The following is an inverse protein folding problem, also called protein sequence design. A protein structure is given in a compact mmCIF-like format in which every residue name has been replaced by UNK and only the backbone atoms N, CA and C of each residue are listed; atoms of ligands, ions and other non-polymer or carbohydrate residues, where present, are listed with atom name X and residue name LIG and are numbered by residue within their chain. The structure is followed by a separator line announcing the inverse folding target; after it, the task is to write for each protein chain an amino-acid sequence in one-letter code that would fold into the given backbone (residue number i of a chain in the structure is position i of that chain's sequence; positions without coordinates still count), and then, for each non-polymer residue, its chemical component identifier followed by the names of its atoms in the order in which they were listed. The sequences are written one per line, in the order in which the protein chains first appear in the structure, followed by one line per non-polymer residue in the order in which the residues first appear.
data_IF_341945384237
#
_entry.id   IF_341945384237
#
_cell.length_a   1.000
_cell.length_b   1.000
_cell.length_c   1.000
_cell.angle_alpha   90.00
_cell.angle_beta   90.00
_cell.angle_gamma   90.00
#
_symmetry.space_group_name_H-M   'P 1'
#
loop_
_entity.id
_entity.type
_entity.pdbx_description
1 polymer ?
#
# COMPACT_ATOMS: atom_id res chain seq x y z
N UNK A 1 -19.34 13.66 -4.52
CA UNK A 1 -19.04 13.44 -6.04
C UNK A 1 -20.01 12.00 -5.56
N UNK A 2 -20.16 11.58 -7.13
CA UNK A 2 -21.08 10.20 -7.15
C UNK A 2 -20.58 9.63 -7.68
N UNK A 3 -20.37 8.12 -7.45
CA UNK A 3 -19.82 7.08 -8.13
C UNK A 3 -18.76 6.91 -8.66
N UNK A 4 -19.71 7.08 -10.31
CA UNK A 4 -18.67 7.37 -11.07
C UNK A 4 -17.86 7.97 -11.25
N UNK A 5 -18.09 9.52 -10.94
CA UNK A 5 -16.55 10.76 -11.10
C UNK A 5 -15.83 9.84 -10.55
N UNK A 6 -16.07 9.07 -8.65
CA UNK A 6 -15.06 9.00 -8.25
C UNK A 6 -14.29 7.68 -8.88
N UNK A 7 -15.02 6.46 -9.86
CA UNK A 7 -14.26 5.53 -10.29
C UNK A 7 -13.21 6.05 -11.15
N UNK A 8 -13.79 7.30 -11.97
CA UNK A 8 -13.13 7.70 -13.14
C UNK A 8 -11.47 8.60 -12.50
N UNK A 9 -11.77 8.94 -11.93
CA UNK A 9 -10.82 9.44 -10.55
C UNK A 9 -9.25 8.46 -10.05
N UNK A 10 -10.48 7.72 -9.12
CA UNK A 10 -9.57 6.43 -9.19
C UNK A 10 -8.74 5.98 -10.37
N UNK A 11 -9.16 5.49 -11.50
CA UNK A 11 -8.52 4.44 -12.64
C UNK A 11 -7.21 5.85 -12.81
N UNK A 12 -7.72 6.87 -12.77
CA UNK A 12 -6.03 7.98 -13.39
C UNK A 12 -5.53 8.18 -12.52
N UNK A 13 -5.74 8.09 -10.77
CA UNK A 13 -4.64 7.78 -10.09
C UNK A 13 -3.87 6.34 -9.65
N UNK A 14 -4.75 5.44 -10.11
CA UNK A 14 -3.98 4.01 -10.60
C UNK A 14 -2.93 4.01 -11.40
N UNK A 15 -3.09 4.54 -12.41
CA UNK A 15 -2.08 4.96 -13.38
C UNK A 15 -0.72 5.82 -13.22
N UNK A 16 -1.47 6.97 -12.14
CA UNK A 16 -0.20 7.63 -11.84
C UNK A 16 0.81 6.77 -10.48
N UNK A 17 0.01 6.13 -9.90
CA UNK A 17 0.24 5.29 -8.75
C UNK A 17 1.53 4.02 -9.62
N UNK A 18 0.93 3.30 -10.47
CA UNK A 18 1.39 2.45 -11.28
C UNK A 18 2.92 2.74 -11.68
N UNK A 19 2.77 4.38 -12.38
CA UNK A 19 4.10 4.75 -13.45
C UNK A 19 4.77 5.36 -12.13
N UNK A 20 4.37 6.19 -11.30
CA UNK A 20 5.29 6.48 -9.70
C UNK A 20 5.85 5.22 -8.95
N UNK A 21 5.65 3.98 -9.03
CA UNK A 21 6.06 2.81 -8.50
C UNK A 21 7.44 1.89 -9.70
N UNK A 22 7.21 2.35 -10.56
CA UNK A 22 8.43 2.41 -11.87
C UNK A 22 8.92 3.07 -12.16
N UNK A 23 9.47 3.90 -11.74
CA UNK A 23 10.04 5.40 -11.57
C UNK A 23 11.60 4.54 -11.52
N UNK A 24 12.76 5.28 -12.74
CA UNK A 24 13.93 5.04 -12.65
C UNK A 24 14.51 4.72 -11.20
N UNK A 25 15.35 3.39 -11.10
CA UNK A 25 16.47 3.49 -9.64
C UNK A 25 16.84 4.50 -9.29
N UNK A 26 17.09 4.90 -7.91
CA UNK A 26 17.47 6.31 -7.76
C UNK A 26 16.72 7.27 -7.72
N UNK A 27 16.01 7.65 -8.46
CA UNK A 27 15.00 8.64 -8.49
C UNK A 27 14.33 8.53 -7.27
N UNK A 28 13.99 9.52 -6.71
CA UNK A 28 13.30 10.11 -5.46
C UNK A 28 11.44 9.97 -5.62
N UNK A 29 10.71 9.44 -4.88
CA UNK A 29 9.25 9.58 -5.34
C UNK A 29 9.24 11.07 -5.49
N UNK A 30 9.41 12.05 -4.33
CA UNK A 30 9.57 13.54 -4.03
C UNK A 30 9.61 14.38 -5.91
N UNK A 31 11.20 13.86 -5.93
CA UNK A 31 11.52 14.48 -7.32
C UNK A 31 10.52 14.00 -8.42
N UNK A 32 10.20 13.30 -8.44
CA UNK A 32 9.05 12.36 -9.59
C UNK A 32 7.66 12.93 -9.58
N UNK A 33 7.71 13.47 -8.35
CA UNK A 33 6.19 14.28 -7.89
C UNK A 33 5.83 15.75 -8.18
N UNK A 34 7.67 15.96 -8.38
CA UNK A 34 7.69 17.66 -8.69
C UNK A 34 7.75 17.83 -9.92
N UNK A 35 8.40 16.72 -10.61
CA UNK A 35 8.31 16.74 -12.14
C UNK A 35 7.23 16.50 -13.14
N UNK A 36 6.18 16.16 -12.26
CA UNK A 36 4.85 15.48 -13.06
C UNK A 36 3.74 16.37 -12.57
N UNK A 37 4.03 17.81 -11.90
CA UNK A 37 3.31 18.63 -10.88
C UNK A 37 1.90 17.72 -10.08
N UNK A 38 3.05 16.85 -9.70
CA UNK A 38 2.15 16.06 -7.91
C UNK A 38 2.31 16.86 -7.28
N UNK A 39 1.43 17.00 -6.15
CA UNK A 39 1.07 17.66 -5.09
C UNK A 39 1.29 15.87 -4.25
N UNK A 40 2.33 16.08 -3.13
CA UNK A 40 2.25 15.19 -2.03
C UNK A 40 1.22 14.64 -1.16
N UNK A 41 0.55 14.93 -0.82
CA UNK A 41 -0.74 15.41 -0.13
C UNK A 41 -1.82 14.68 -1.00
N UNK A 42 -1.96 15.11 -2.58
CA UNK A 42 -3.10 14.82 -3.67
C UNK A 42 -2.30 13.27 -3.67
N UNK A 43 -1.26 12.78 -3.60
CA UNK A 43 -0.32 11.46 -4.34
C UNK A 43 -0.92 10.33 -2.92
N UNK A 44 -0.41 10.84 -1.94
CA UNK A 44 -0.73 10.01 -1.01
C UNK A 44 -2.19 9.80 -0.10
N UNK A 45 -2.89 11.06 -0.50
CA UNK A 45 -4.63 10.96 -0.37
C UNK A 45 -5.14 9.77 -1.75
N UNK A 46 -4.50 10.14 -2.62
CA UNK A 46 -5.00 8.93 -4.00
C UNK A 46 -4.26 7.57 -3.84
N UNK A 47 -2.95 7.82 -3.24
CA UNK A 47 -2.06 6.43 -3.32
C UNK A 47 -3.35 5.01 -1.86
N UNK A 48 -3.30 5.94 -1.13
CA UNK A 48 -4.37 5.23 -0.06
C UNK A 48 -5.27 4.73 -0.23
N UNK A 49 -6.75 5.25 -1.35
CA UNK A 49 -7.77 5.37 -1.78
C UNK A 49 -7.65 3.89 -2.85
N UNK A 50 -6.64 3.93 -4.08
CA UNK A 50 -6.33 3.22 -4.77
C UNK A 50 -5.56 1.64 -3.90
N UNK A 51 -5.21 1.56 -3.14
CA UNK A 51 -4.76 0.95 -2.18
C UNK A 51 -6.22 -0.10 -1.93
N UNK A 52 -6.85 0.71 -1.08
CA UNK A 52 -8.62 0.41 -0.17
C UNK A 52 -9.50 -0.27 -1.64
N UNK A 53 -9.02 0.39 -2.19
CA UNK A 53 -10.12 -0.05 -3.70
C UNK A 53 -9.87 -1.49 -4.23
N UNK A 54 -8.34 -1.59 -4.50
CA UNK A 54 -7.31 -3.23 -4.84
C UNK A 54 -7.90 -4.33 -3.54
N UNK A 55 -7.58 -3.52 -1.88
CA UNK A 55 -7.77 -4.89 -1.09
C UNK A 55 -9.76 -4.88 -1.18
N UNK A 56 -10.50 -4.30 -0.93
CA UNK A 56 -11.17 -4.17 -0.70
C UNK A 56 -12.00 -5.11 -1.84
N UNK A 57 -11.50 -5.42 -3.18
CA UNK A 57 -12.02 -5.84 -4.70
C UNK A 57 -11.42 -7.31 -4.36
N UNK A 58 -10.14 -7.55 -3.43
CA UNK A 58 -9.82 -9.04 -3.52
C UNK A 58 -10.35 -9.44 -2.31
N UNK A 59 -10.92 -8.46 -1.09
CA UNK A 59 -11.37 -9.75 0.05
C UNK A 59 -13.06 -9.93 -0.50
N UNK A 60 -13.61 -9.18 -1.75
CA UNK A 60 -14.90 -9.40 -1.89
C UNK A 60 -14.54 -10.90 -2.89
N UNK A 61 -13.83 -10.80 -3.49
CA UNK A 61 -13.48 -12.48 -4.31
C UNK A 61 -13.14 -13.41 -3.21
N UNK A 62 -12.55 -12.94 -1.70
CA UNK A 62 -11.89 -13.84 -0.87
C UNK A 62 -12.13 -13.78 0.32
N UNK A 63 -13.64 -14.30 0.30
CA UNK A 63 -13.88 -15.03 1.91
C UNK A 63 -12.61 -16.08 1.78
N UNK A 64 -11.86 -15.59 2.55
CA UNK A 64 -10.43 -15.76 3.20
C UNK A 64 -11.03 -17.11 4.33
N UNK A 65 -10.48 -17.88 4.13
CA UNK A 65 -11.58 -19.01 5.18
C UNK A 65 -10.79 -18.67 6.44
N UNK A 66 -11.28 -18.04 7.81
CA UNK A 66 -10.99 -17.63 8.83
C UNK A 66 -9.43 -18.22 9.41
N UNK A 67 -8.53 -17.64 9.97
CA UNK A 67 -7.29 -18.06 10.44
C UNK A 67 -7.93 -19.31 11.53
N UNK A 68 -7.64 -20.34 10.85
CA UNK A 68 -7.66 -21.72 11.50
C UNK A 68 -6.58 -21.81 12.47
N UNK A 69 -5.87 -21.34 13.64
CA UNK A 69 -4.75 -21.32 14.51
C UNK A 69 -5.01 -22.69 14.24
N UNK A 70 -3.91 -23.02 13.82
CA UNK A 70 -3.40 -24.59 14.12
C UNK A 70 -2.81 -24.64 15.44
N UNK A 71 -3.37 -25.43 16.22
CA UNK A 71 -2.61 -25.57 17.86
C UNK A 71 -1.06 -25.81 17.96
N UNK A 72 -0.48 -24.77 17.27
CA UNK A 72 1.15 -24.85 17.47
C UNK A 72 1.49 -23.94 18.60
N UNK A 73 1.80 -24.79 19.92
CA UNK A 73 2.28 -24.32 21.01
C UNK A 73 3.67 -23.59 20.57
N UNK A 74 3.81 -22.40 20.39
CA UNK A 74 4.68 -21.44 20.13
C UNK A 74 5.79 -21.01 21.35
N UNK A 75 7.19 -21.83 21.42
CA UNK A 75 7.38 -21.16 22.81
C UNK A 75 8.49 -20.06 22.89
N UNK A 76 8.86 -18.81 22.79
CA UNK A 76 9.48 -18.28 22.98
C UNK A 76 10.38 -18.21 23.79
N UNK A 77 11.54 -18.02 23.78
CA UNK A 77 12.95 -18.31 24.06
C UNK A 77 13.69 -16.83 24.25
N UNK A 78 13.86 -15.94 25.53
CA UNK A 78 15.00 -15.16 25.88
C UNK A 78 16.00 -15.50 25.16
N UNK A 79 16.42 -14.48 24.24
CA UNK A 79 17.61 -14.54 24.59
C UNK A 79 19.01 -13.55 25.40
N UNK A 80 19.51 -13.70 26.46
CA UNK A 80 20.34 -12.66 27.13
C UNK A 80 21.21 -11.57 26.29
N UNK A 81 20.98 -10.70 26.57
CA UNK A 81 22.31 -9.18 25.90
C UNK A 81 23.18 -9.16 27.27
N UNK A 82 24.65 -10.25 26.41
CA UNK A 82 25.66 -9.91 26.93
C UNK A 82 26.12 -8.39 26.93
N UNK A 83 26.16 -7.31 27.84
CA UNK A 83 26.83 -6.39 27.89
C UNK A 83 28.13 -6.30 27.82
N UNK A 84 28.37 -5.66 27.16
CA UNK A 84 30.04 -5.92 26.23
C UNK A 84 30.81 -4.56 27.00
N UNK A 85 31.79 -5.16 28.14
CA UNK A 85 32.35 -4.16 28.92
C UNK A 85 33.61 -3.59 28.38
#
# INVERSE_FOLDING_TARGET
MDRYTYDIRLGNWAQVVQVANTRPQGQLLKEWLLENDISKDQYYYWQRKVRTEIYNRLQGDKELPAPSVPDTDVSFIEVPILKQL
#
